data_IF_668971600023
#
_entry.id   IF_668971600023
#
_cell.length_a   1.000
_cell.length_b   1.000
_cell.length_c   1.000
_cell.angle_alpha   90.00
_cell.angle_beta   90.00
_cell.angle_gamma   90.00
#
_symmetry.space_group_name_H-M   'P 1'
#
loop_
_entity.id
_entity.type
_entity.pdbx_description
1 polymer ?
#
# COMPACT_ATOMS: atom_id res chain seq x y z
N UNK A 1 -20.66 6.12 18.81
CA UNK A 1 -19.88 6.17 18.13
C UNK A 1 -19.38 7.42 17.59
N UNK A 2 -20.73 8.12 16.83
CA UNK A 2 -20.17 9.38 16.13
C UNK A 2 -19.69 10.95 17.14
N UNK A 3 -19.91 10.71 18.49
CA UNK A 3 -18.86 11.45 19.65
C UNK A 3 -17.54 11.54 19.50
N UNK A 4 -17.22 10.31 19.32
CA UNK A 4 -15.89 9.61 19.57
C UNK A 4 -15.22 10.26 18.52
N UNK A 5 -15.75 9.65 17.43
CA UNK A 5 -14.98 10.24 16.36
C UNK A 5 -14.78 11.50 15.65
N UNK A 6 -15.79 12.52 16.53
CA UNK A 6 -15.80 13.78 16.23
C UNK A 6 -14.41 14.36 17.08
N UNK A 7 -14.50 13.79 18.57
CA UNK A 7 -13.44 13.96 19.72
C UNK A 7 -11.98 13.95 18.51
N UNK A 8 -12.11 12.73 18.14
CA UNK A 8 -10.67 12.40 17.71
C UNK A 8 -10.31 13.26 16.42
N UNK A 9 -10.88 13.73 15.36
CA UNK A 9 -10.82 14.38 14.82
C UNK A 9 -10.46 16.01 15.27
N UNK A 10 -11.41 16.71 16.23
CA UNK A 10 -10.82 17.99 17.32
C UNK A 10 -9.79 17.68 17.51
N UNK A 11 -9.25 16.82 18.43
CA UNK A 11 -8.28 16.66 19.22
C UNK A 11 -7.25 16.81 18.14
N UNK A 12 -6.93 15.39 17.58
CA UNK A 12 -6.01 16.52 16.32
C UNK A 12 -5.39 17.18 15.75
N UNK A 13 -6.51 18.05 15.47
CA UNK A 13 -6.38 19.59 14.61
C UNK A 13 -6.36 20.23 16.24
N UNK A 14 -6.79 20.16 17.41
CA UNK A 14 -6.68 21.41 18.37
C UNK A 14 -4.92 20.96 18.55
N UNK A 15 -4.56 20.03 18.85
CA UNK A 15 -3.15 19.36 19.24
C UNK A 15 -1.93 19.89 17.98
N UNK A 16 -2.49 19.76 16.83
CA UNK A 16 -1.77 20.18 16.00
C UNK A 16 -1.73 21.83 15.92
N UNK A 17 -2.64 22.66 16.16
CA UNK A 17 -2.53 23.64 16.37
C UNK A 17 -1.94 24.81 17.55
N UNK A 18 -1.65 23.84 18.51
CA UNK A 18 -1.22 23.80 20.04
C UNK A 18 0.53 24.35 19.82
N UNK A 19 0.64 22.93 19.01
CA UNK A 19 2.07 22.61 18.70
C UNK A 19 2.76 23.63 17.84
N UNK A 20 1.93 24.56 16.74
CA UNK A 20 2.17 25.71 15.99
C UNK A 20 1.96 26.88 16.68
N UNK A 21 1.66 27.01 17.86
CA UNK A 21 1.59 28.18 18.80
C UNK A 21 2.57 27.97 19.52
N UNK A 22 3.59 26.81 19.89
CA UNK A 22 4.54 26.61 20.79
C UNK A 22 5.96 26.95 19.59
N UNK A 23 5.67 27.33 18.49
CA UNK A 23 6.41 27.68 17.49
C UNK A 23 7.22 26.43 16.42
N UNK A 24 5.98 25.47 16.36
CA UNK A 24 6.69 24.64 15.38
C UNK A 24 5.89 24.96 14.11
N UNK A 25 6.77 24.78 12.88
CA UNK A 25 6.52 25.62 11.71
C UNK A 25 5.52 24.20 11.08
N UNK A 26 4.04 24.86 10.31
CA UNK A 26 3.41 24.02 9.98
C UNK A 26 3.90 22.81 8.36
N UNK A 27 5.17 23.03 8.09
CA UNK A 27 5.46 22.29 6.79
C UNK A 27 6.85 21.06 8.00
N UNK A 28 6.57 21.30 9.74
CA UNK A 28 7.13 20.02 10.69
C UNK A 28 5.99 19.63 11.37
N UNK A 29 4.66 19.43 10.41
CA UNK A 29 3.63 18.83 11.18
C UNK A 29 2.87 17.94 10.38
N UNK A 30 2.76 17.03 10.46
CA UNK A 30 2.06 15.86 10.16
C UNK A 30 1.04 15.07 10.87
N UNK A 31 -0.18 14.60 10.37
CA UNK A 31 -1.32 14.33 11.71
C UNK A 31 -1.71 12.66 11.45
N UNK A 32 -1.92 12.41 12.51
CA UNK A 32 -2.65 10.87 12.35
C UNK A 32 -3.58 10.55 13.24
N UNK A 33 -4.91 10.24 12.82
CA UNK A 33 -6.01 9.43 13.27
C UNK A 33 -5.91 7.84 13.22
N UNK A 34 -5.84 7.46 14.86
CA UNK A 34 -5.22 6.01 14.84
C UNK A 34 -7.07 5.48 15.28
N UNK A 35 -7.27 4.41 13.93
CA UNK A 35 -8.75 3.95 14.70
C UNK A 35 -8.49 2.04 13.95
N UNK A 36 -9.01 1.26 14.18
CA UNK A 36 -9.10 0.04 14.07
C UNK A 36 -9.94 -0.83 13.07
N UNK A 37 -10.97 -0.19 12.78
CA UNK A 37 -12.12 -0.27 12.21
C UNK A 37 -12.36 0.29 11.12
N UNK A 38 -12.46 0.03 9.58
CA UNK A 38 -12.10 0.49 8.43
C UNK A 38 -12.56 1.04 7.71
N UNK A 39 -14.33 1.18 8.22
CA UNK A 39 -15.43 2.46 8.13
C UNK A 39 -15.39 3.53 8.90
N UNK A 40 -14.87 3.45 9.96
CA UNK A 40 -14.45 4.28 10.79
C UNK A 40 -12.96 5.52 10.27
N UNK A 41 -12.21 4.50 9.64
CA UNK A 41 -11.08 4.99 9.02
C UNK A 41 -11.24 5.76 7.74
N UNK A 42 -12.40 5.24 7.06
CA UNK A 42 -12.66 6.07 5.83
C UNK A 42 -13.39 7.73 6.28
N UNK A 43 -14.13 7.30 7.18
CA UNK A 43 -15.13 8.07 7.96
C UNK A 43 -14.62 9.68 8.83
N UNK A 44 -13.50 8.92 9.40
CA UNK A 44 -12.70 10.17 10.21
C UNK A 44 -11.82 10.62 9.29
N UNK A 45 -10.74 10.18 8.40
CA UNK A 45 -9.93 10.96 7.61
C UNK A 45 -10.94 11.90 6.37
N UNK A 46 -11.86 11.27 5.68
CA UNK A 46 -12.86 12.34 4.77
C UNK A 46 -12.69 13.15 5.53
N UNK A 47 -13.56 12.99 6.68
CA UNK A 47 -13.80 14.32 7.59
C UNK A 47 -12.59 15.63 7.91
N UNK A 48 -11.49 14.46 8.40
CA UNK A 48 -10.48 15.64 8.22
C UNK A 48 -10.21 16.37 7.60
N UNK A 49 -9.66 15.99 6.46
CA UNK A 49 -8.99 16.07 5.29
C UNK A 49 -9.77 17.30 4.96
N UNK A 50 -11.38 17.59 5.28
CA UNK A 50 -12.12 18.48 4.83
C UNK A 50 -11.77 20.02 5.54
N UNK A 51 -11.35 19.80 6.67
CA UNK A 51 -10.66 20.58 7.99
C UNK A 51 -9.68 20.98 8.33
N UNK A 52 -8.54 20.38 8.13
CA UNK A 52 -6.91 21.15 8.37
C UNK A 52 -6.33 20.58 6.86
N UNK A 53 -5.24 21.34 6.67
CA UNK A 53 -4.52 21.28 5.37
C UNK A 53 -3.14 20.92 5.70
N UNK A 54 -2.90 19.93 6.94
CA UNK A 54 -1.99 19.36 7.00
C UNK A 54 -1.35 17.84 7.01
N UNK A 55 -0.45 17.28 5.96
CA UNK A 55 0.02 16.26 5.70
C UNK A 55 -0.69 15.32 6.48
N UNK A 56 -1.60 14.15 6.13
CA UNK A 56 -2.13 13.01 6.68
C UNK A 56 -1.27 11.92 6.55
N UNK A 57 -0.94 10.83 7.72
CA UNK A 57 -0.47 10.24 7.92
C UNK A 57 -1.57 8.23 7.98
N UNK A 58 -1.74 7.91 6.81
CA UNK A 58 -2.66 7.04 6.66
C UNK A 58 -2.70 6.14 7.24
N UNK A 59 -3.12 5.06 8.65
CA UNK A 59 -3.09 3.55 9.13
C UNK A 59 -4.01 3.16 9.77
N UNK A 60 -4.28 1.67 9.50
CA UNK A 60 -5.45 1.24 10.00
C UNK A 60 -4.69 0.24 11.52
N UNK A 61 -4.77 0.54 12.41
CA UNK A 61 -4.49 -0.06 13.62
C UNK A 61 -5.27 -1.18 13.92
N UNK A 62 -4.47 -2.22 14.34
CA UNK A 62 -4.73 -3.61 14.77
C UNK A 62 -5.84 -4.02 13.56
N UNK A 63 -4.78 -4.18 12.16
CA UNK A 63 -5.84 -4.58 11.12
C UNK A 63 -6.09 -6.10 10.89
N UNK A 64 -4.67 -7.11 11.57
CA UNK A 64 -5.21 -7.98 11.88
C UNK A 64 -3.43 -9.12 11.58
N UNK A 65 -3.83 -10.51 11.62
CA UNK A 65 -2.56 -11.55 11.09
C UNK A 65 -2.96 -11.76 9.46
N UNK A 66 -1.83 -11.77 8.29
CA UNK A 66 -2.23 -12.36 7.51
C UNK A 66 -2.49 -11.79 6.49
N UNK A 67 -3.85 -12.33 5.78
CA UNK A 67 -4.40 -12.18 4.63
C UNK A 67 -5.79 -10.68 5.02
N UNK A 68 -5.87 -11.17 6.26
CA UNK A 68 -7.15 -10.63 6.90
C UNK A 68 -6.50 -8.80 7.20
N UNK A 69 -5.22 -9.06 7.67
CA UNK A 69 -4.59 -7.90 7.45
C UNK A 69 -4.67 -6.86 6.65
N UNK A 70 -3.72 -7.62 5.67
CA UNK A 70 -3.62 -6.70 3.97
C UNK A 70 -5.08 -6.51 3.34
N UNK A 71 -5.73 -7.13 3.45
CA UNK A 71 -7.44 -7.10 3.20
C UNK A 71 -8.18 -5.50 3.69
N UNK A 72 -7.74 -5.63 5.48
CA UNK A 72 -8.53 -4.26 5.61
C UNK A 72 -7.64 -2.97 6.10
N UNK A 73 -6.24 -3.41 5.87
CA UNK A 73 -5.61 -1.77 5.00
C UNK A 73 -5.77 -1.94 3.78
N UNK A 74 -5.80 -2.14 2.98
CA UNK A 74 -5.55 -2.40 1.52
C UNK A 74 -7.49 -1.26 0.85
N UNK A 75 -8.56 -1.97 1.96
CA UNK A 75 -9.77 -1.64 1.75
C UNK A 75 -9.90 -0.08 2.34
N UNK A 76 -8.75 -0.02 3.47
CA UNK A 76 -9.43 1.70 3.77
C UNK A 76 -8.53 2.63 3.47
N UNK A 77 -7.18 1.94 3.28
CA UNK A 77 -6.23 3.05 2.32
C UNK A 77 -6.80 3.34 0.91
N UNK A 78 -6.78 2.44 0.56
CA UNK A 78 -7.20 2.26 -1.02
C UNK A 78 -8.03 3.28 -1.78
N UNK A 79 -9.38 2.98 -0.59
CA UNK A 79 -10.19 4.04 -0.49
C UNK A 79 -9.88 5.32 -0.77
N UNK A 80 -9.31 5.81 0.33
CA UNK A 80 -8.45 6.88 0.38
C UNK A 80 -7.79 7.54 -0.36
N UNK A 81 -6.88 6.80 -0.49
CA UNK A 81 -5.70 7.08 -1.90
C UNK A 81 -6.56 7.46 -2.96
N UNK A 82 -7.46 6.22 -3.38
CA UNK A 82 -8.21 7.07 -5.04
C UNK A 82 -9.13 8.24 -4.47
N UNK A 83 -9.22 9.17 -3.38
CA UNK A 83 -9.99 10.18 -3.31
C UNK A 83 -8.85 11.29 -3.01
N UNK A 84 -7.65 11.03 -3.39
CA UNK A 84 -6.80 11.60 -2.89
C UNK A 84 -6.34 11.93 -1.45
N UNK A 85 -6.55 11.62 -0.69
CA UNK A 85 -6.52 11.45 0.85
C UNK A 85 -5.25 10.79 1.21
N UNK A 86 -4.30 11.42 1.79
CA UNK A 86 -3.24 10.86 2.80
C UNK A 86 -1.94 11.20 1.74
N UNK A 87 -0.94 11.46 2.40
CA UNK A 87 0.05 11.82 2.16
C UNK A 87 1.05 10.41 2.42
N UNK A 88 1.09 9.85 3.50
CA UNK A 88 1.96 8.76 3.71
C UNK A 88 1.17 7.81 4.68
N UNK A 89 1.66 6.44 4.32
CA UNK A 89 0.99 5.56 4.50
C UNK A 89 1.45 4.27 5.56
N UNK A 90 1.13 3.82 6.71
CA UNK A 90 1.30 2.79 6.98
C UNK A 90 0.52 1.29 7.20
N UNK A 91 0.97 0.28 6.85
CA UNK A 91 0.21 -0.90 6.95
C UNK A 91 0.86 -1.16 8.56
N UNK A 92 -0.13 -1.98 9.22
CA UNK A 92 0.18 -2.98 10.34
C UNK A 92 -0.23 -4.17 10.88
N UNK A 93 0.76 -5.10 10.51
CA UNK A 93 0.47 -6.24 10.63
C UNK A 93 0.54 -7.02 11.66
N UNK A 94 -0.38 -7.47 11.83
CA UNK A 94 0.14 -8.69 13.23
C UNK A 94 1.36 -9.86 12.79
N UNK A 95 2.37 -10.03 13.10
CA UNK A 95 3.43 -10.63 12.57
C UNK A 95 3.24 -12.02 12.69
N UNK A 96 3.31 -13.31 11.30
CA UNK A 96 3.49 -14.74 12.02
C UNK A 96 5.11 -14.82 12.60
N UNK A 97 4.92 -16.02 13.28
CA UNK A 97 5.99 -16.38 13.99
C UNK A 97 7.16 -16.64 13.08
N UNK A 98 8.21 -15.83 13.24
CA UNK A 98 9.59 -16.11 12.53
C UNK A 98 9.27 -15.02 10.80
N UNK A 99 8.52 -14.53 10.97
CA UNK A 99 8.35 -13.67 9.83
C UNK A 99 8.96 -12.31 9.82
N UNK A 100 9.33 -11.79 8.90
CA UNK A 100 10.28 -10.25 8.94
C UNK A 100 9.03 -9.21 8.55
N UNK A 101 9.57 -8.23 9.82
CA UNK A 101 9.02 -7.11 9.61
C UNK A 101 8.93 -6.04 8.68
N UNK A 102 9.43 -6.47 7.65
CA UNK A 102 9.48 -5.95 6.07
C UNK A 102 8.66 -6.14 5.38
N UNK A 103 7.79 -6.92 5.53
CA UNK A 103 6.62 -7.50 5.09
C UNK A 103 5.59 -6.64 4.99
N UNK A 104 5.30 -5.62 6.11
CA UNK A 104 4.59 -4.30 6.18
C UNK A 104 4.91 -3.48 5.20
N UNK A 105 6.14 -2.91 4.49
CA UNK A 105 6.68 -2.00 4.00
C UNK A 105 6.06 -3.06 2.62
N UNK A 106 6.48 -4.26 2.65
CA UNK A 106 6.40 -5.12 1.01
C UNK A 106 4.71 -4.46 0.50
N UNK A 107 3.94 -4.44 1.61
CA UNK A 107 2.29 -4.87 1.42
C UNK A 107 1.90 -3.28 1.14
N UNK A 108 2.86 -2.35 1.65
CA UNK A 108 2.61 -0.60 1.20
C UNK A 108 3.40 -0.63 -0.13
N UNK A 109 4.19 -0.99 -0.42
CA UNK A 109 4.34 -0.81 -1.72
C UNK A 109 3.76 -1.18 -2.86
N UNK A 110 2.72 -2.82 -2.78
CA UNK A 110 2.35 -3.30 -3.55
C UNK A 110 0.94 -2.68 -3.04
N UNK A 111 0.69 -1.60 -2.54
CA UNK A 111 -1.01 -1.15 -2.26
C UNK A 111 -0.69 -0.35 -3.52
N UNK A 112 0.21 0.85 -3.01
CA UNK A 112 0.73 1.77 -3.85
C UNK A 112 0.88 1.74 -5.37
N UNK A 113 1.56 0.59 -5.75
CA UNK A 113 1.63 0.24 -6.98
C UNK A 113 0.52 -0.21 -7.72
N UNK A 114 0.37 -1.15 -7.41
CA UNK A 114 -1.66 -1.86 -7.56
C UNK A 114 -2.28 -0.80 -7.93
N UNK A 115 -2.14 0.65 -7.22
CA UNK A 115 -3.11 1.57 -7.32
C UNK A 115 -2.36 2.70 -8.53
N UNK A 116 -1.37 2.43 -8.89
CA UNK A 116 -1.03 3.22 -10.52
C UNK A 116 -0.16 4.76 -9.42
N UNK A 117 -0.12 4.52 -7.83
CA UNK A 117 0.38 6.10 -7.99
C UNK A 117 1.98 6.18 -7.60
N UNK A 118 2.41 4.77 -6.96
CA UNK A 118 3.65 5.15 -7.22
C UNK A 118 4.61 3.36 -7.26
N UNK A 119 5.88 3.32 -8.32
CA UNK A 119 6.25 2.25 -8.83
C UNK A 119 7.67 1.98 -8.15
N UNK A 120 8.12 0.82 -7.34
CA UNK A 120 8.69 0.42 -6.38
C UNK A 120 9.70 -0.94 -7.16
N UNK A 121 9.01 -1.85 -7.75
CA UNK A 121 9.45 -2.83 -8.42
C UNK A 121 8.86 -3.47 -9.96
N UNK A 122 9.24 -3.94 -10.70
CA UNK A 122 8.89 -4.30 -12.10
C UNK A 122 7.22 -4.82 -11.36
N UNK A 123 6.47 -4.72 -12.39
CA UNK A 123 5.15 -5.58 -11.99
C UNK A 123 5.04 -6.54 -12.94
N UNK A 124 5.11 -7.97 -11.85
CA UNK A 124 5.36 -9.51 -12.51
C UNK A 124 3.13 -9.63 -12.78
N UNK A 125 2.99 -9.89 -14.05
CA UNK A 125 1.37 -10.22 -14.02
C UNK A 125 1.71 -11.71 -14.23
N UNK A 126 1.09 -12.28 -13.71
CA UNK A 126 0.67 -14.05 -13.78
C UNK A 126 -0.57 -14.62 -13.70
N UNK A 127 -0.70 -15.58 -14.74
CA UNK A 127 -1.78 -16.16 -15.24
C UNK A 127 -2.41 -16.88 -13.70
N UNK A 128 -3.48 -17.14 -13.33
CA UNK A 128 -3.73 -18.14 -12.03
C UNK A 128 -3.54 -19.64 -12.55
N UNK A 129 -3.23 -20.00 -14.01
CA UNK A 129 -3.26 -20.89 -13.93
C UNK A 129 -4.42 -21.62 -14.79
N UNK A 130 -5.41 -22.10 -15.68
CA UNK A 130 -6.57 -22.85 -15.56
C UNK A 130 -6.30 -24.39 -16.60
N UNK A 131 -7.38 -24.95 -17.19
CA UNK A 131 -7.40 -26.20 -17.79
C UNK A 131 -6.21 -26.19 -18.70
N UNK A 132 -6.02 -25.26 -19.49
CA UNK A 132 -4.87 -25.47 -20.55
C UNK A 132 -3.57 -25.30 -20.02
N UNK A 133 -3.33 -25.21 -18.83
CA UNK A 133 -2.11 -25.29 -18.43
C UNK A 133 -1.56 -26.32 -17.79
N UNK A 134 -0.39 -27.36 -18.24
CA UNK A 134 -0.22 -28.68 -18.56
C UNK A 134 1.05 -29.02 -16.85
N UNK A 135 1.14 -27.72 -16.73
CA UNK A 135 2.91 -28.13 -15.44
C UNK A 135 2.35 -26.59 -14.58
N UNK A 136 3.22 -26.58 -13.32
CA UNK A 136 3.09 -25.40 -12.44
C UNK A 136 4.65 -25.07 -12.52
N UNK A 137 5.37 -25.50 -13.19
CA UNK A 137 6.17 -24.94 -14.02
C UNK A 137 6.49 -23.07 -13.97
N UNK A 138 5.21 -22.38 -14.51
CA UNK A 138 4.94 -21.29 -14.30
C UNK A 138 5.36 -20.72 -13.37
N UNK A 139 4.33 -21.18 -12.19
CA UNK A 139 4.17 -20.85 -10.77
C UNK A 139 5.18 -20.22 -10.32
N UNK A 140 6.16 -21.58 -10.08
CA UNK A 140 7.66 -20.65 -9.24
C UNK A 140 8.20 -20.49 -10.46
N UNK A 141 8.41 -20.05 -11.68
CA UNK A 141 8.96 -19.21 -12.32
C UNK A 141 8.78 -17.63 -11.81
N UNK A 142 7.45 -17.57 -11.87
CA UNK A 142 6.74 -16.05 -11.52
C UNK A 142 7.31 -16.00 -9.81
N UNK A 143 6.82 -16.88 -9.53
CA UNK A 143 7.32 -16.51 -7.77
C UNK A 143 9.40 -16.32 -7.37
N UNK A 144 10.00 -17.14 -8.42
CA UNK A 144 11.47 -17.10 -8.55
C UNK A 144 12.01 -15.38 -9.46
N UNK A 145 11.03 -15.22 -10.71
CA UNK A 145 11.35 -13.95 -11.17
C UNK A 145 10.97 -12.66 -10.18
N UNK A 146 10.02 -12.88 -9.44
CA UNK A 146 9.65 -11.84 -8.24
C UNK A 146 10.20 -11.49 -7.41
N UNK A 147 10.78 -12.51 -6.90
CA UNK A 147 12.52 -12.32 -5.95
C UNK A 147 13.62 -11.92 -6.44
N UNK A 148 13.96 -12.24 -8.12
CA UNK A 148 14.93 -12.10 -7.99
C UNK A 148 14.96 -10.53 -8.48
N UNK A 149 13.76 -10.11 -9.23
CA UNK A 149 13.47 -8.74 -9.60
C UNK A 149 13.30 -7.46 -8.23
N UNK A 150 13.21 -8.10 -6.85
CA UNK A 150 13.22 -7.55 -5.31
C UNK A 150 14.83 -7.20 -5.15
N UNK A 151 15.44 -8.32 -5.10
CA UNK A 151 17.08 -8.65 -4.71
C UNK A 151 17.77 -7.41 -5.68
N UNK A 152 17.25 -7.48 -7.24
CA UNK A 152 18.37 -6.68 -8.03
C UNK A 152 18.22 -5.13 -8.25
N UNK A 153 16.70 -4.90 -7.50
CA UNK A 153 16.52 -3.31 -8.10
C UNK A 153 17.03 -2.12 -7.26
N UNK A 154 17.86 -2.60 -6.60
CA UNK A 154 18.87 -1.61 -5.69
C UNK A 154 19.74 -1.23 -6.32
N UNK A 155 20.13 -2.22 -7.18
CA UNK A 155 21.37 -2.15 -8.14
C UNK A 155 20.51 -1.66 -9.61
N UNK A 156 19.53 -2.09 -9.97
CA UNK A 156 18.89 -1.56 -11.53
C UNK A 156 18.51 0.09 -11.20
N UNK A 157 18.33 0.19 -10.13
CA UNK A 157 17.60 2.15 -9.70
C UNK A 157 19.14 2.54 -10.10
N UNK A 158 20.28 2.47 -9.87
CA UNK A 158 21.46 2.99 -10.35
C UNK A 158 21.74 3.13 -11.61
N UNK A 159 21.31 2.28 -12.40
CA UNK A 159 22.10 2.11 -13.78
C UNK A 159 20.69 2.26 -15.02
N UNK A 160 19.99 2.00 -14.51
CA UNK A 160 18.72 2.10 -15.56
C UNK A 160 17.90 3.03 -14.76
N UNK A 161 17.27 4.33 -15.65
CA UNK A 161 16.06 5.01 -15.63
C UNK A 161 14.81 4.38 -15.38
N UNK A 162 14.13 4.21 -14.73
CA UNK A 162 12.70 4.00 -14.49
C UNK A 162 12.23 2.32 -14.79
N UNK A 163 13.13 1.82 -14.73
CA UNK A 163 13.43 -0.08 -14.12
C UNK A 163 12.00 -0.50 -13.64
N UNK A 164 11.88 0.69 -12.24
CA UNK A 164 10.77 -0.11 -11.68
C UNK A 164 9.53 0.14 -12.16
N UNK A 165 9.17 1.13 -13.72
CA UNK A 165 7.75 1.10 -14.04
C UNK A 165 7.76 -0.13 -15.10
N UNK A 166 9.09 -1.18 -15.44
CA UNK A 166 8.90 -2.13 -16.68
C UNK A 166 7.83 -3.04 -15.84
N UNK A 167 6.87 -3.56 -17.09
CA UNK A 167 6.30 -4.91 -16.67
C UNK A 167 6.77 -6.22 -17.17
N UNK A 168 6.34 -7.43 -16.47
CA UNK A 168 6.89 -8.90 -16.66
C UNK A 168 5.99 -9.67 -16.42
N UNK A 169 5.68 -9.94 -18.05
CA UNK A 169 4.60 -10.91 -18.06
C UNK A 169 5.00 -12.78 -17.77
N UNK A 170 4.55 -12.96 -16.83
CA UNK A 170 4.60 -14.54 -17.04
C UNK A 170 3.67 -15.88 -16.97
N UNK A 171 3.48 -16.50 -18.14
CA UNK A 171 1.93 -17.56 -18.98
C UNK A 171 2.40 -18.48 -18.98
N UNK A 172 1.42 -19.08 -17.98
CA UNK A 172 1.25 -20.80 -18.40
C UNK A 172 0.60 -21.27 -19.70
N UNK A 173 0.87 -20.67 -20.30
CA UNK A 173 0.70 -21.59 -21.61
C UNK A 173 -0.02 -20.54 -23.13
N UNK A 174 0.08 -21.38 -23.96
CA UNK A 174 0.78 -20.77 -25.24
C UNK A 174 -0.34 -20.11 -25.87
N UNK A 175 -1.69 -20.09 -25.54
CA UNK A 175 -2.58 -18.93 -25.49
C UNK A 175 -2.80 -17.87 -25.40
N UNK A 176 -2.49 -17.83 -24.05
CA UNK A 176 -2.27 -16.56 -23.07
C UNK A 176 -1.38 -15.75 -23.60
N UNK A 177 -0.08 -16.32 -23.44
CA UNK A 177 1.30 -16.24 -23.66
C UNK A 177 1.22 -15.01 -25.02
N UNK A 178 1.57 -15.20 -26.18
CA UNK A 178 1.31 -13.81 -26.99
C UNK A 178 0.04 -12.60 -27.11
N UNK A 179 -1.13 -12.94 -26.64
CA UNK A 179 -2.14 -12.20 -26.33
C UNK A 179 -1.77 -11.03 -25.14
N UNK A 180 -1.84 -11.83 -23.85
CA UNK A 180 -1.60 -10.77 -22.44
C UNK A 180 -0.46 -10.46 -22.30
N UNK A 181 0.77 -10.85 -23.13
CA UNK A 181 1.97 -10.94 -22.85
C UNK A 181 2.13 -9.13 -23.71
N UNK A 182 1.11 -8.56 -24.54
CA UNK A 182 0.73 -7.48 -25.24
C UNK A 182 0.72 -6.64 -24.50
N UNK A 183 0.02 -6.58 -23.12
CA UNK A 183 -0.44 -5.88 -21.97
C UNK A 183 0.43 -5.89 -20.80
N UNK A 184 1.94 -6.29 -20.95
CA UNK A 184 2.82 -6.14 -20.44
C UNK A 184 3.49 -4.78 -20.39
#
# INVERSE_FOLDING_TARGET
QSVMKETLIRSTIDSANAAKELGLANNKIIVSCKVSDVQDLIEVYTNLSKRCNYPLHLGLTEAGIGSKGIVSSAASMGYLLQHRIGDTIRISLTPEPKESRTKEVIVAQELLQTMGIRSFTPLVISCPGCGRTTSTYFQELAGEIQSYLRKTMPAWKKKYNNVENMNVAVMGCVVNGPGESKMA
#
